data_IF_821525699179
#
_entry.id   IF_821525699179
#
_cell.length_a   1.000
_cell.length_b   1.000
_cell.length_c   1.000
_cell.angle_alpha   90.00
_cell.angle_beta   90.00
_cell.angle_gamma   90.00
#
_symmetry.space_group_name_H-M   'P 1'
#
loop_
_entity.id
_entity.type
_entity.pdbx_description
1 polymer ?
#
# COMPACT_ATOMS: atom_id res chain seq x y z
N UNK A 1 11.07 -9.15 -20.31
CA UNK A 1 12.58 -8.74 -18.86
C UNK A 1 11.58 -8.28 -18.01
N UNK A 2 12.17 -8.53 -16.47
CA UNK A 2 11.99 -9.11 -15.53
C UNK A 2 11.89 -7.29 -14.82
N UNK A 3 10.93 -7.58 -14.00
CA UNK A 3 10.97 -6.61 -12.91
C UNK A 3 12.03 -6.43 -11.78
N UNK A 4 12.15 -5.17 -11.47
CA UNK A 4 13.02 -4.76 -10.29
C UNK A 4 12.12 -4.30 -9.16
N UNK A 5 12.34 -4.76 -7.94
CA UNK A 5 11.41 -4.14 -6.41
C UNK A 5 13.01 -3.59 -6.06
N UNK A 6 12.71 -2.33 -5.83
CA UNK A 6 13.74 -1.62 -4.71
C UNK A 6 12.81 -0.99 -3.53
N UNK A 7 13.71 -0.59 -2.85
CA UNK A 7 12.99 0.06 -1.36
C UNK A 7 13.17 1.86 -1.85
N UNK A 8 12.30 2.63 -1.91
CA UNK A 8 11.73 3.83 -2.08
C UNK A 8 12.70 4.90 -0.81
N UNK A 9 12.95 5.87 -1.22
CA UNK A 9 13.48 6.80 -0.42
C UNK A 9 12.87 8.29 -0.71
N UNK A 10 13.43 9.01 0.01
CA UNK A 10 12.75 10.29 -0.34
C UNK A 10 12.40 11.31 -1.28
N UNK A 11 13.92 10.68 -2.75
CA UNK A 11 14.16 10.57 -3.87
C UNK A 11 13.01 10.16 -4.98
N UNK A 12 11.72 9.35 -3.95
CA UNK A 12 10.94 8.49 -5.18
C UNK A 12 9.87 9.51 -4.40
N UNK A 13 9.60 10.31 -3.50
CA UNK A 13 8.34 10.98 -3.26
C UNK A 13 7.64 11.47 -4.87
N UNK A 14 8.20 11.72 -5.61
CA UNK A 14 7.24 12.22 -6.57
C UNK A 14 6.42 11.20 -7.80
N UNK A 15 7.56 10.01 -7.64
CA UNK A 15 7.06 8.67 -8.52
C UNK A 15 6.15 8.09 -7.49
N UNK A 16 6.25 7.79 -6.27
CA UNK A 16 4.55 7.64 -5.48
C UNK A 16 3.60 8.30 -5.09
N UNK A 17 3.99 9.66 -5.25
CA UNK A 17 2.74 10.45 -5.51
C UNK A 17 1.45 10.28 -6.73
N UNK A 18 2.64 10.57 -7.90
CA UNK A 18 1.80 9.67 -9.11
C UNK A 18 1.45 8.36 -9.13
N UNK A 19 1.78 7.70 -8.39
CA UNK A 19 1.28 5.95 -8.48
C UNK A 19 0.28 6.09 -7.59
N UNK A 20 -0.12 6.67 -6.58
CA UNK A 20 -0.91 6.60 -5.29
C UNK A 20 -2.13 7.64 -6.05
N UNK A 21 -1.89 8.92 -6.39
CA UNK A 21 -3.02 9.64 -7.62
C UNK A 21 -3.87 8.57 -8.13
N UNK A 22 -3.15 7.83 -9.30
CA UNK A 22 -3.52 6.96 -10.04
C UNK A 22 -4.40 5.58 -9.17
N UNK A 23 -3.92 5.31 -8.08
CA UNK A 23 -4.60 4.28 -7.48
C UNK A 23 -5.95 5.05 -6.90
N UNK A 24 -5.97 5.85 -6.60
CA UNK A 24 -7.06 6.66 -5.70
C UNK A 24 -8.12 7.21 -6.55
N UNK A 25 -7.66 7.57 -8.33
CA UNK A 25 -8.40 8.05 -9.32
C UNK A 25 -9.10 6.33 -9.67
N UNK A 26 -9.06 5.22 -9.28
CA UNK A 26 -9.49 3.96 -9.83
C UNK A 26 -10.22 3.66 -9.37
N UNK A 27 -10.12 3.73 -7.44
CA UNK A 27 -10.97 3.52 -6.58
C UNK A 27 -12.05 4.24 -6.47
N UNK A 28 -12.21 5.89 -7.44
CA UNK A 28 -12.79 6.81 -7.08
C UNK A 28 -13.06 7.65 -5.80
N UNK A 29 -12.26 7.74 -5.45
CA UNK A 29 -11.24 8.37 -3.74
C UNK A 29 -10.68 9.66 -4.16
N UNK A 30 -11.38 10.84 -4.67
CA UNK A 30 -10.75 11.78 -5.45
C UNK A 30 -11.17 12.62 -4.47
N UNK A 31 -10.42 14.30 -4.45
CA UNK A 31 -10.80 15.26 -3.89
C UNK A 31 -10.08 15.99 -3.92
N UNK A 32 -10.61 17.57 -4.76
CA UNK A 32 -10.46 18.30 -5.60
C UNK A 32 -8.66 18.92 -5.17
N UNK A 33 -8.67 18.86 -4.05
CA UNK A 33 -6.90 19.30 -3.32
C UNK A 33 -6.02 18.41 -3.75
N UNK A 34 -6.64 16.80 -3.38
CA UNK A 34 -5.17 15.52 -3.57
C UNK A 34 -4.99 15.30 -4.70
N UNK A 35 -3.92 16.27 -5.19
CA UNK A 35 -3.28 15.29 -6.35
C UNK A 35 -2.05 15.41 -6.64
N UNK A 36 -1.58 14.66 -7.54
CA UNK A 36 -0.16 14.30 -7.97
C UNK A 36 0.79 14.99 -6.60
N UNK A 37 0.85 16.40 -6.68
CA UNK A 37 1.72 16.97 -5.60
C UNK A 37 1.19 16.89 -4.24
N UNK A 38 0.12 16.61 -4.01
CA UNK A 38 -0.15 16.21 -2.43
C UNK A 38 0.12 14.89 -2.26
N UNK A 39 0.41 14.00 -3.03
CA UNK A 39 0.24 12.74 -2.53
C UNK A 39 1.85 12.78 -2.49
N UNK A 40 2.69 13.34 -3.54
CA UNK A 40 4.06 13.61 -3.28
C UNK A 40 4.50 14.19 -2.10
N UNK A 41 4.01 15.11 -1.56
CA UNK A 41 4.02 15.55 0.03
C UNK A 41 4.03 14.89 0.65
N UNK A 42 2.93 14.40 1.05
CA UNK A 42 2.73 12.95 1.74
C UNK A 42 3.71 12.03 1.93
N UNK A 43 4.20 11.62 0.85
CA UNK A 43 5.08 10.14 0.57
C UNK A 43 6.18 10.64 1.30
N UNK A 44 6.79 11.92 1.07
CA UNK A 44 7.96 12.25 1.30
C UNK A 44 7.76 12.70 2.82
N UNK A 45 6.71 13.41 3.90
CA UNK A 45 6.41 13.05 4.81
C UNK A 45 7.00 11.31 5.55
N UNK A 46 6.28 10.59 5.16
CA UNK A 46 5.63 9.62 5.62
C UNK A 46 7.44 8.81 5.55
N UNK A 47 8.31 9.02 4.45
CA UNK A 47 9.37 8.01 4.48
C UNK A 47 10.22 8.70 5.50
N UNK A 48 10.29 10.28 6.15
CA UNK A 48 10.82 11.03 6.80
C UNK A 48 10.59 10.63 8.20
N UNK A 49 9.42 9.96 8.29
CA UNK A 49 8.70 10.13 10.06
C UNK A 49 9.46 8.72 10.62
N UNK A 50 9.42 8.90 12.06
CA UNK A 50 9.61 8.11 12.82
C UNK A 50 8.43 7.20 13.66
N UNK A 51 8.26 6.21 13.97
CA UNK A 51 8.96 4.94 13.31
C UNK A 51 8.49 5.20 11.72
N UNK A 52 9.50 4.32 11.26
CA UNK A 52 9.96 4.43 9.90
C UNK A 52 8.45 3.99 9.26
N UNK A 53 8.63 3.95 8.19
CA UNK A 53 7.63 3.74 7.02
C UNK A 53 8.46 3.06 6.09
N UNK A 54 7.60 1.69 5.09
CA UNK A 54 7.96 1.48 3.78
C UNK A 54 7.22 1.58 2.91
N UNK A 55 8.23 1.67 2.27
CA UNK A 55 7.71 1.61 0.41
C UNK A 55 8.65 0.99 -0.46
N UNK A 56 8.15 -0.38 -1.47
CA UNK A 56 8.44 -0.56 -2.63
C UNK A 56 8.25 -0.24 -3.34
N UNK A 57 8.88 0.14 -4.29
CA UNK A 57 9.04 -0.06 -5.79
C UNK A 57 8.95 -0.60 -6.76
N UNK A 58 8.41 -1.59 -7.74
CA UNK A 58 8.33 -2.16 -8.58
C UNK A 58 8.51 -1.07 -10.11
N UNK A 59 9.76 -1.83 -10.69
CA UNK A 59 10.28 -0.86 -11.86
C UNK A 59 10.38 -1.52 -13.15
N UNK A 60 9.37 -1.80 -14.28
CA UNK A 60 10.38 -1.96 -15.70
C UNK A 60 12.08 -2.75 -16.12
N UNK A 61 12.12 -2.94 -17.46
CA UNK A 61 13.41 -3.13 -17.57
C UNK A 61 14.15 -1.60 -18.22
N UNK A 62 13.09 -0.70 -18.67
CA UNK A 62 13.32 0.78 -18.99
C UNK A 62 13.39 1.76 -17.62
N UNK A 63 13.31 1.32 -16.43
CA UNK A 63 13.39 2.25 -15.00
C UNK A 63 11.62 2.62 -15.08
N UNK A 64 10.61 2.64 -15.75
CA UNK A 64 9.24 3.24 -15.11
C UNK A 64 8.81 2.18 -14.13
N UNK A 65 8.53 2.99 -13.06
CA UNK A 65 7.82 2.63 -12.31
C UNK A 65 6.16 2.27 -12.22
N UNK A 66 6.03 0.84 -12.39
CA UNK A 66 4.54 0.17 -12.28
C UNK A 66 3.54 -0.48 -11.30
N UNK A 67 4.41 0.32 -10.16
CA UNK A 67 3.63 -0.50 -8.92
C UNK A 67 4.16 0.03 -7.54
N UNK A 68 3.70 0.03 -6.31
CA UNK A 68 4.14 -0.15 -5.24
C UNK A 68 3.38 -0.11 -4.25
N UNK A 69 4.27 -0.74 -3.00
CA UNK A 69 3.57 -1.32 -1.88
C UNK A 69 4.02 -0.95 -0.15
N UNK A 70 3.05 -0.01 0.06
CA UNK A 70 3.38 0.92 1.72
C UNK A 70 2.74 -0.47 2.62
N UNK A 71 4.10 0.07 3.71
CA UNK A 71 3.95 -0.76 4.97
C UNK A 71 4.28 0.30 5.74
N UNK A 72 3.02 0.25 6.92
CA UNK A 72 3.08 0.81 8.42
C UNK A 72 3.45 0.24 9.53
N UNK A 73 4.36 0.47 10.62
CA UNK A 73 4.75 -0.51 11.84
C UNK A 73 3.16 -0.15 13.07
N UNK A 74 2.62 -1.14 13.10
CA UNK A 74 1.73 -1.19 14.50
C UNK A 74 2.48 -1.83 15.24
N UNK A 75 2.52 -2.01 16.65
CA UNK A 75 2.06 -2.88 17.72
C UNK A 75 1.36 -3.47 18.54
N UNK A 76 1.04 -3.85 18.76
CA UNK A 76 -0.50 -4.47 19.66
C UNK A 76 -0.23 -5.42 20.66
N UNK A 77 -0.86 -6.09 21.65
CA UNK A 77 -0.60 -6.91 22.91
C UNK A 77 -1.52 -7.98 21.98
N UNK A 78 -2.25 -8.23 21.49
CA UNK A 78 -2.77 -9.28 20.69
C UNK A 78 -2.20 -9.95 19.75
N UNK A 79 -1.17 -9.09 19.44
CA UNK A 79 -0.42 -9.39 17.75
C UNK A 79 1.18 -10.23 18.56
N UNK A 80 1.05 -9.95 19.99
CA UNK A 80 2.45 -10.60 20.23
C UNK A 80 3.88 -9.42 20.21
N UNK A 81 3.31 -8.05 19.83
CA UNK A 81 4.67 -7.10 19.16
C UNK A 81 4.15 -6.26 18.11
N UNK A 82 5.22 -6.11 17.54
CA UNK A 82 4.96 -5.47 16.13
C UNK A 82 5.07 -6.23 15.27
N UNK A 83 4.24 -5.40 13.92
CA UNK A 83 3.95 -6.01 13.29
C UNK A 83 4.09 -5.02 12.12
N UNK A 84 3.29 -5.59 10.42
CA UNK A 84 3.53 -4.07 9.53
C UNK A 84 1.65 -4.58 9.18
N UNK A 85 1.41 -3.21 8.80
CA UNK A 85 0.44 -3.15 7.92
C UNK A 85 0.56 -2.90 6.38
N UNK A 86 0.13 -3.59 5.57
CA UNK A 86 0.04 -2.86 4.31
C UNK A 86 -1.05 -1.60 3.62
N UNK A 87 -0.70 -0.86 3.79
CA UNK A 87 -1.85 0.56 3.50
C UNK A 87 -2.15 0.51 2.00
N UNK A 88 -1.34 0.29 1.24
CA UNK A 88 -1.42 0.44 -0.47
C UNK A 88 -0.51 -0.71 -0.89
N UNK A 89 -1.17 -1.21 -1.92
CA UNK A 89 -0.58 -2.14 -2.77
C UNK A 89 -1.54 -1.85 -4.35
N UNK A 90 -0.62 -1.19 -5.54
CA UNK A 90 -0.86 -1.06 -6.46
C UNK A 90 -0.30 -0.93 -7.57
N UNK A 91 -0.81 -2.21 -8.84
CA UNK A 91 -0.14 -2.29 -10.21
C UNK A 91 -0.42 -1.16 -11.07
N UNK A 92 -0.19 -0.85 -11.95
CA UNK A 92 -0.80 -0.62 -13.05
C UNK A 92 -1.48 -1.28 -13.69
N UNK A 93 -2.58 -0.55 -14.01
CA UNK A 93 -3.85 -1.71 -15.72
C UNK A 93 -2.80 -2.52 -16.63
N UNK A 94 -1.73 -1.56 -17.06
CA UNK A 94 -0.85 -2.31 -18.59
C UNK A 94 -0.15 -3.77 -17.99
N UNK A 95 0.24 -3.42 -16.71
CA UNK A 95 1.11 -5.24 -16.29
C UNK A 95 0.65 -5.41 -15.71
N UNK A 96 -0.74 -5.82 -14.75
CA UNK A 96 -1.35 -6.22 -14.21
C UNK A 96 -1.37 -8.02 -14.95
N UNK A 97 -1.37 -9.00 -13.57
CA UNK A 97 -1.40 -10.42 -13.78
C UNK A 97 -0.45 -10.84 -14.50
N UNK A 98 0.95 -9.78 -14.53
CA UNK A 98 2.31 -10.44 -14.80
C UNK A 98 3.31 -10.79 -13.55
N UNK A 99 2.68 -10.91 -12.32
CA UNK A 99 3.44 -11.52 -11.02
C UNK A 99 3.97 -10.42 -10.41
N UNK A 100 3.06 -8.98 -10.73
CA UNK A 100 4.32 -7.76 -9.76
C UNK A 100 3.62 -7.52 -8.75
N UNK A 101 2.47 -7.93 -8.55
CA UNK A 101 1.77 -7.61 -6.91
C UNK A 101 2.57 -8.89 -5.82
N UNK A 102 2.80 -9.49 -6.67
CA UNK A 102 3.31 -10.89 -5.89
C UNK A 102 4.81 -10.64 -4.95
N UNK A 103 5.94 -9.70 -6.55
CA UNK A 103 6.91 -9.41 -5.98
C UNK A 103 6.99 -8.44 -5.22
N UNK A 104 6.07 -7.43 -5.10
CA UNK A 104 5.94 -6.43 -4.09
C UNK A 104 5.31 -7.23 -2.40
N UNK A 105 4.43 -7.76 -2.95
CA UNK A 105 4.10 -8.74 -1.64
C UNK A 105 5.22 -9.11 -0.63
N UNK A 106 5.91 -9.99 -1.71
CA UNK A 106 7.26 -10.83 -1.29
C UNK A 106 8.41 -9.89 -0.61
N UNK A 107 8.71 -8.55 -1.00
CA UNK A 107 9.06 -8.18 -0.60
C UNK A 107 9.25 -7.16 1.02
N UNK A 108 7.59 -7.06 0.64
CA UNK A 108 6.90 -7.02 2.10
C UNK A 108 7.43 -8.04 3.19
N UNK A 109 6.94 -9.33 2.69
CA UNK A 109 7.07 -10.57 3.74
C UNK A 109 8.53 -10.64 3.72
N UNK A 110 9.88 -10.33 3.25
CA UNK A 110 11.08 -10.45 3.73
C UNK A 110 11.56 -9.47 4.56
N UNK A 111 10.67 -8.12 4.19
CA UNK A 111 11.00 -6.90 5.06
C UNK A 111 10.43 -7.77 6.63
N UNK A 112 9.45 -8.23 7.03
CA UNK A 112 8.61 -8.67 7.94
C UNK A 112 9.39 -9.72 8.90
N UNK A 113 10.09 -10.61 7.67
CA UNK A 113 10.80 -11.80 8.43
C UNK A 113 12.00 -10.75 8.94
N UNK A 114 12.62 -10.34 8.20
CA UNK A 114 14.00 -9.40 8.73
C UNK A 114 13.79 -8.34 9.89
N UNK A 115 13.05 -8.20 10.11
CA UNK A 115 12.62 -7.04 11.00
C UNK A 115 12.41 -7.99 12.30
N UNK A 116 11.87 -9.03 12.20
CA UNK A 116 11.18 -9.69 13.39
C UNK A 116 9.96 -9.76 13.70
N UNK A 117 9.19 -8.71 13.01
CA UNK A 117 7.23 -8.90 13.03
C UNK A 117 6.46 -10.14 13.53
N UNK A 118 5.46 -10.27 13.94
CA UNK A 118 4.73 -11.47 13.79
C UNK A 118 4.27 -11.59 12.69
N UNK A 119 3.52 -10.32 12.48
CA UNK A 119 2.56 -10.55 10.97
C UNK A 119 2.58 -9.28 10.11
N UNK A 120 2.02 -9.47 9.07
CA UNK A 120 1.44 -8.47 7.98
C UNK A 120 -0.23 -8.68 8.00
N UNK A 121 -0.43 -7.26 8.22
CA UNK A 121 -1.88 -7.59 7.95
C UNK A 121 -2.28 -6.18 6.83
N UNK A 122 -3.45 -6.45 5.97
CA UNK A 122 -3.38 -5.93 4.93
C UNK A 122 -5.58 -5.42 5.29
N UNK A 123 -6.02 -4.57 4.78
CA UNK A 123 -7.29 -3.94 4.91
C UNK A 123 -7.92 -4.10 3.08
N UNK A 124 -7.73 -5.52 2.97
CA UNK A 124 -8.45 -5.54 1.42
C UNK A 124 -9.94 -4.97 1.19
N UNK A 125 -10.44 -4.63 -0.07
CA UNK A 125 -11.49 -4.27 -0.52
C UNK A 125 -12.78 -5.39 -0.09
N UNK A 126 -13.85 -4.89 -0.10
CA UNK A 126 -15.05 -6.20 0.31
C UNK A 126 -15.10 -6.89 -0.98
N UNK A 127 -14.91 -8.44 -0.90
CA UNK A 127 -15.19 -9.23 -2.11
C UNK A 127 -16.48 -8.97 -2.88
N UNK A 128 -17.82 -8.27 -2.73
CA UNK A 128 -18.13 -8.11 -3.26
C UNK A 128 -17.90 -6.61 -4.26
N UNK A 129 -16.80 -6.03 -3.78
CA UNK A 129 -16.46 -4.23 -4.67
C UNK A 129 -15.30 -4.96 -5.42
N UNK A 130 -14.60 -5.68 -4.62
CA UNK A 130 -12.91 -6.72 -5.43
C UNK A 130 -12.66 -7.59 -4.75
N UNK A 131 -13.21 -8.60 -5.40
CA UNK A 131 -12.58 -10.00 -5.31
C UNK A 131 -11.92 -10.85 -5.67
N UNK A 132 -11.17 -9.94 -6.66
CA UNK A 132 -9.76 -9.80 -7.41
C UNK A 132 -8.74 -10.39 -5.89
N UNK A 133 -8.67 -8.55 -5.71
CA UNK A 133 -7.83 -8.49 -3.98
C UNK A 133 -8.03 -9.32 -3.47
N UNK A 134 -9.03 -9.61 -2.83
CA UNK A 134 -9.73 -10.72 -1.61
C UNK A 134 -9.00 -12.49 -2.28
N UNK A 135 -8.91 -12.44 -2.91
CA UNK A 135 -8.64 -13.98 -3.70
C UNK A 135 -6.76 -13.67 -3.99
N UNK A 136 -6.22 -12.74 -4.50
CA UNK A 136 -4.83 -12.56 -4.44
C UNK A 136 -4.20 -12.43 -2.93
N UNK A 137 -4.89 -12.01 -2.30
CA UNK A 137 -4.03 -12.02 -0.93
C UNK A 137 -4.38 -13.78 -0.25
N UNK A 138 -5.49 -14.32 -0.44
CA UNK A 138 -5.63 -15.72 -0.32
C UNK A 138 -4.71 -16.52 -1.00
N UNK A 139 -4.61 -16.48 -1.89
CA UNK A 139 -3.37 -16.80 -2.75
C UNK A 139 -1.83 -17.06 -1.64
N UNK A 140 -1.93 -15.96 -1.53
CA UNK A 140 -0.51 -15.17 -0.73
C UNK A 140 -0.68 -15.94 0.16
N UNK A 141 -1.90 -16.63 1.36
CA UNK A 141 -1.81 -17.09 2.40
C UNK A 141 -2.12 -16.00 3.28
N UNK A 142 -2.90 -14.89 3.24
CA UNK A 142 -3.48 -14.14 3.95
C UNK A 142 -4.44 -14.60 4.12
N UNK A 143 -5.51 -14.57 5.37
CA UNK A 143 -6.53 -15.25 6.16
C UNK A 143 -7.48 -13.76 6.83
N UNK A 144 -8.93 -14.13 6.49
CA UNK A 144 -9.40 -13.09 6.89
C UNK A 144 -9.57 -12.80 8.24
N UNK A 145 -9.26 -11.62 9.23
CA UNK A 145 -9.30 -11.18 10.09
C UNK A 145 -9.92 -10.75 10.83
N UNK A 146 -11.36 -10.04 10.33
CA UNK A 146 -12.16 -9.34 10.93
C UNK A 146 -12.66 -7.86 9.93
N UNK A 147 -13.53 -7.29 10.18
CA UNK A 147 -13.78 -5.76 9.21
C UNK A 147 -13.02 -4.76 10.08
N UNK A 148 -12.58 -3.48 9.27
CA UNK A 148 -11.95 -2.35 9.62
C UNK A 148 -12.97 -1.42 9.51
N UNK A 149 -13.32 -0.53 10.87
CA UNK A 149 -13.91 0.45 11.14
C UNK A 149 -13.15 1.70 10.91
N UNK A 150 -13.78 2.92 10.47
CA UNK A 150 -13.00 4.25 10.28
C UNK A 150 -14.04 5.13 11.18
N UNK A 151 -13.24 6.13 11.68
CA UNK A 151 -14.09 7.34 12.57
C UNK A 151 -12.63 8.42 12.07
N UNK A 152 -13.23 9.25 11.32
CA UNK A 152 -12.66 10.61 10.45
C UNK A 152 -13.03 11.97 11.39
N UNK A 153 -11.50 12.31 11.74
CA UNK A 153 -11.73 13.44 12.98
C UNK A 153 -11.53 14.94 11.92
N UNK A 154 -12.04 16.09 12.53
CA UNK A 154 -11.69 17.17 11.42
C UNK A 154 -12.87 17.41 10.64
N UNK A 155 -13.16 16.51 9.91
CA UNK A 155 -14.59 16.52 9.45
C UNK A 155 -15.76 16.61 9.63
N UNK A 156 -16.50 17.64 8.98
CA UNK A 156 -18.23 17.73 9.29
C UNK A 156 -18.76 16.45 8.18
N UNK A 157 -19.45 15.43 8.76
CA UNK A 157 -20.22 14.66 8.22
C UNK A 157 -21.36 15.70 7.45
N UNK A 158 -21.07 15.82 5.94
CA UNK A 158 -22.30 16.47 5.76
C UNK A 158 -23.58 15.09 6.03
N UNK A 159 -24.57 15.63 6.47
CA UNK A 159 -25.46 14.98 7.00
C UNK A 159 -26.19 13.74 5.38
N UNK A 160 -26.03 13.11 5.47
CA UNK A 160 -26.83 11.90 4.97
C UNK A 160 -28.33 11.89 4.90
N UNK A 161 -28.74 12.39 4.34
CA UNK A 161 -30.32 12.32 4.41
C UNK A 161 -30.92 11.08 3.68
#
# INVERSE_FOLDING_TARGET
MGYVIHEATKKDASTIGKLVYSLMVEVEHQSPNMNETFYAMKAGELLGSEPANYVFIASDGYGKAVGFITIGITSAIYAEGTFGVINELYVVPEVRSSGIGKLLLDAAKRLAASKGWTRLEVTAALERVNPRAIRFYQREEFVESGPRLKFELGQKKEAST
#
